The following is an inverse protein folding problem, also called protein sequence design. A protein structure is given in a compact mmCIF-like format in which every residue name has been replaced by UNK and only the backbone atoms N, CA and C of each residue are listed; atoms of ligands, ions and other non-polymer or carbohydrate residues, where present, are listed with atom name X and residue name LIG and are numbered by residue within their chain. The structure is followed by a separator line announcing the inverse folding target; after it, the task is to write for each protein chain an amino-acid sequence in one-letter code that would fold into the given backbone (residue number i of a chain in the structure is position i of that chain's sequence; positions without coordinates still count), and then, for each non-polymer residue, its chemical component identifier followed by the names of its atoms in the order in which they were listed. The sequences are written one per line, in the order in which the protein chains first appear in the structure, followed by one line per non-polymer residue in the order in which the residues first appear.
data_IF_072904989765
#
_entry.id   IF_072904989765
#
_cell.length_a   1.000
_cell.length_b   1.000
_cell.length_c   1.000
_cell.angle_alpha   90.00
_cell.angle_beta   90.00
_cell.angle_gamma   90.00
#
_symmetry.space_group_name_H-M   'P 1'
#
loop_
_entity.id
_entity.type
_entity.pdbx_description
1 polymer ?
#
# COMPACT_ATOMS: atom_id res chain seq x y z
N UNK A 1 -1.57 -21.88 15.85
CA UNK A 1 -0.15 -20.93 15.12
C UNK A 1 -1.31 -20.34 13.78
N UNK A 2 -1.43 -19.28 13.37
CA UNK A 2 -1.94 -18.96 11.91
C UNK A 2 -1.12 -19.05 11.27
N UNK A 3 -0.96 -19.96 9.97
CA UNK A 3 0.48 -19.93 9.02
C UNK A 3 0.40 -18.77 8.22
N UNK A 4 1.14 -18.16 7.85
CA UNK A 4 1.08 -17.25 7.62
C UNK A 4 1.09 -17.44 5.81
N UNK A 5 0.50 -16.64 5.27
CA UNK A 5 0.19 -16.96 3.74
C UNK A 5 1.14 -16.12 3.02
N UNK A 6 2.00 -16.48 2.02
CA UNK A 6 2.60 -16.09 1.10
C UNK A 6 1.79 -15.23 -0.09
N UNK A 7 2.75 -14.65 -0.47
CA UNK A 7 2.78 -13.36 -1.33
C UNK A 7 4.06 -13.26 -2.22
N UNK A 8 4.02 -13.42 -3.37
CA UNK A 8 5.24 -14.03 -4.76
C UNK A 8 4.64 -13.26 -6.08
N UNK A 9 5.73 -12.62 -6.35
CA UNK A 9 5.40 -12.20 -7.95
C UNK A 9 6.72 -13.54 -8.92
N UNK A 10 6.52 -14.01 -10.05
CA UNK A 10 7.29 -14.59 -11.08
C UNK A 10 8.33 -13.83 -11.50
N UNK A 11 8.77 -14.15 -12.57
CA UNK A 11 9.65 -13.18 -13.53
C UNK A 11 8.62 -12.97 -14.84
N UNK A 12 7.43 -13.32 -14.93
CA UNK A 12 6.51 -12.41 -15.54
C UNK A 12 5.80 -11.56 -15.38
N UNK A 13 5.59 -11.26 -13.74
CA UNK A 13 5.20 -10.42 -13.57
C UNK A 13 3.53 -10.91 -13.02
N UNK A 14 3.78 -12.10 -12.69
CA UNK A 14 2.32 -12.66 -12.21
C UNK A 14 2.67 -12.65 -10.36
N UNK A 15 1.15 -12.49 -9.80
CA UNK A 15 1.81 -12.26 -8.82
C UNK A 15 0.36 -13.50 -8.18
N UNK A 16 0.61 -14.05 -7.09
CA UNK A 16 -0.36 -14.81 -6.41
C UNK A 16 -0.05 -14.76 -4.67
N UNK A 17 -1.16 -15.64 -4.20
CA UNK A 17 -1.14 -15.70 -2.72
C UNK A 17 -1.32 -17.05 -2.27
N UNK A 18 -0.76 -17.27 -1.40
CA UNK A 18 -0.55 -19.31 -1.20
C UNK A 18 0.50 -20.11 -1.77
N UNK A 19 -0.46 -20.87 -2.01
CA UNK A 19 0.39 -22.58 -2.88
C UNK A 19 -0.12 -22.10 -4.64
N UNK A 20 -1.33 -21.74 -4.74
CA UNK A 20 -2.02 -22.51 -5.47
C UNK A 20 -1.62 -20.60 -6.91
N UNK A 21 -1.10 -20.82 -7.93
CA UNK A 21 -0.91 -19.65 -8.86
C UNK A 21 -2.34 -19.08 -9.22
N UNK A 22 -3.40 -18.59 -8.03
CA UNK A 22 -4.19 -17.30 -8.59
C UNK A 22 -3.29 -16.21 -9.12
N UNK A 23 -4.00 -15.89 -10.41
CA UNK A 23 -3.94 -14.43 -11.00
C UNK A 23 -4.47 -13.55 -10.12
N UNK A 24 -3.63 -12.84 -9.23
CA UNK A 24 -4.07 -11.29 -8.83
C UNK A 24 -4.34 -9.92 -9.93
N UNK A 25 -5.07 -10.29 -10.76
CA UNK A 25 -4.80 -9.61 -11.88
C UNK A 25 -5.21 -7.87 -11.29
N UNK A 26 -4.46 -7.42 -11.61
CA UNK A 26 -4.72 -6.10 -11.43
C UNK A 26 -4.46 -5.40 -9.78
N UNK A 27 -5.19 -5.80 -9.17
CA UNK A 27 -5.92 -5.12 -7.81
C UNK A 27 -5.75 -6.73 -6.98
N UNK A 28 -4.45 -6.19 -6.47
CA UNK A 28 -4.14 -7.38 -5.07
C UNK A 28 -4.87 -6.83 -3.91
N UNK A 29 -6.45 -7.61 -3.69
CA UNK A 29 -7.14 -6.83 -3.30
C UNK A 29 -7.14 -8.37 -1.82
N UNK A 30 -6.68 -7.74 -0.37
CA UNK A 30 -6.66 -9.09 0.44
C UNK A 30 -7.87 -8.52 1.13
N UNK A 31 -8.64 -9.60 0.64
CA UNK A 31 -9.48 -9.26 1.13
C UNK A 31 -10.58 -10.29 1.97
N UNK A 32 -9.23 -11.43 2.33
CA UNK A 32 -9.65 -12.30 2.89
C UNK A 32 -8.51 -11.76 4.67
N UNK A 33 -9.28 -12.31 5.75
CA UNK A 33 -8.73 -11.68 7.39
C UNK A 33 -7.48 -12.64 7.15
N UNK A 34 -6.05 -12.06 7.94
CA UNK A 34 -5.09 -13.47 7.77
C UNK A 34 -3.77 -12.40 8.01
N UNK A 35 -2.62 -13.27 7.73
CA UNK A 35 -1.66 -13.15 8.40
C UNK A 35 -1.00 -13.13 6.84
N UNK A 36 -0.14 -12.07 6.40
CA UNK A 36 0.32 -12.51 5.15
C UNK A 36 2.06 -12.23 5.39
N UNK A 37 3.29 -12.60 4.02
CA UNK A 37 4.25 -12.08 3.65
C UNK A 37 4.79 -12.31 2.59
N UNK A 38 5.28 -10.98 2.56
CA UNK A 38 6.21 -11.47 1.20
C UNK A 38 7.11 -12.34 0.93
N UNK A 39 7.17 -13.50 0.20
CA UNK A 39 8.15 -14.14 -0.40
C UNK A 39 8.99 -13.70 -1.09
N UNK A 40 8.54 -12.77 -2.10
CA UNK A 40 9.66 -11.81 -3.46
C UNK A 40 9.40 -10.72 -3.22
N UNK A 41 9.81 -9.58 -3.71
CA UNK A 41 9.57 -8.34 -4.30
C UNK A 41 8.94 -8.63 -5.13
N UNK A 42 7.69 -7.17 -4.99
CA UNK A 42 7.04 -7.08 -5.81
C UNK A 42 6.43 -5.86 -6.57
N UNK A 43 6.42 -5.88 -8.16
CA UNK A 43 6.50 -5.01 -8.70
C UNK A 43 4.98 -4.68 -9.51
N UNK A 44 4.38 -3.99 -9.03
CA UNK A 44 2.80 -3.39 -9.30
C UNK A 44 2.22 -2.24 -9.93
N UNK A 45 1.51 -2.73 -10.92
CA UNK A 45 0.62 -1.64 -11.68
C UNK A 45 -1.04 -2.04 -11.83
N UNK A 46 -1.53 -0.77 -11.33
CA UNK A 46 -3.26 -0.86 -11.08
C UNK A 46 -3.89 -1.13 -12.34
N UNK A 47 -4.87 -1.60 -12.24
CA UNK A 47 -6.19 -2.03 -13.67
C UNK A 47 -6.24 -0.64 -14.25
N UNK A 48 -6.63 -0.75 -15.63
CA UNK A 48 -6.23 0.33 -16.66
C UNK A 48 -7.37 1.01 -16.46
N UNK A 49 -8.56 0.21 -16.50
CA UNK A 49 -10.34 1.09 -16.23
C UNK A 49 -10.94 1.16 -14.25
N UNK A 50 -9.21 1.16 -13.86
CA UNK A 50 -9.84 1.07 -11.94
C UNK A 50 -8.87 2.42 -11.64
N UNK A 51 -9.18 3.76 -12.12
CA UNK A 51 -8.03 4.68 -11.61
C UNK A 51 -8.51 5.18 -10.28
N UNK A 52 -9.39 4.57 -9.73
CA UNK A 52 -9.68 5.15 -8.54
C UNK A 52 -8.94 4.54 -6.95
N UNK A 53 -8.79 3.45 -7.25
CA UNK A 53 -8.19 2.84 -6.27
C UNK A 53 -7.01 2.59 -6.10
N UNK A 54 -6.18 1.77 -5.16
CA UNK A 54 -5.05 1.71 -5.12
C UNK A 54 -4.48 0.57 -5.68
N UNK A 55 -3.41 0.18 -5.98
CA UNK A 55 -2.80 -1.24 -6.45
C UNK A 55 -2.80 -2.17 -5.18
N UNK A 56 -3.14 -2.42 -4.30
CA UNK A 56 -3.06 -3.23 -2.90
C UNK A 56 -4.65 -2.63 -2.27
N UNK A 57 -5.69 -3.11 -1.80
CA UNK A 57 -6.80 -2.85 -1.58
C UNK A 57 -6.61 -3.79 -0.14
N UNK A 58 -7.51 -2.87 0.39
CA UNK A 58 -7.39 -3.71 2.13
C UNK A 58 -9.27 -3.21 2.90
N UNK A 59 -9.93 -4.68 2.46
CA UNK A 59 -10.81 -4.53 2.74
C UNK A 59 -11.42 -5.32 3.88
N UNK A 60 -10.56 -6.13 4.35
CA UNK A 60 -10.47 -6.95 5.63
C UNK A 60 -8.93 -6.00 6.04
N UNK A 61 -9.64 -7.11 8.03
CA UNK A 61 -8.28 -7.14 8.94
C UNK A 61 -7.15 -8.23 8.18
N UNK A 62 -5.90 -7.29 8.33
CA UNK A 62 -4.48 -8.12 7.58
C UNK A 62 -3.48 -7.79 8.11
N UNK A 63 -2.54 -8.19 8.81
CA UNK A 63 -1.43 -8.42 8.75
C UNK A 63 -0.77 -8.90 7.91
N UNK A 64 0.07 -7.85 7.03
CA UNK A 64 1.52 -7.81 6.43
C UNK A 64 2.60 -7.90 6.98
N UNK A 65 3.38 -9.22 6.79
CA UNK A 65 4.88 -8.63 6.85
C UNK A 65 5.68 -8.64 5.34
N UNK A 66 6.32 -7.55 5.52
CA UNK A 66 7.33 -6.99 4.38
C UNK A 66 8.34 -8.01 4.28
N UNK A 67 8.55 -8.87 5.29
CA UNK A 67 9.94 -9.88 5.23
C UNK A 67 11.37 -9.84 4.33
N UNK A 68 11.34 -7.98 4.63
CA UNK A 68 12.84 -7.52 4.02
C UNK A 68 12.39 -6.94 2.46
N UNK A 69 11.43 -7.48 2.39
CA UNK A 69 11.00 -7.10 0.68
C UNK A 69 10.56 -6.00 0.03
N UNK A 70 10.35 -5.51 -1.19
CA UNK A 70 9.82 -4.37 -1.60
C UNK A 70 8.82 -4.61 -2.28
N UNK A 71 7.65 -3.66 -2.26
CA UNK A 71 7.00 -3.31 -3.02
C UNK A 71 6.67 -2.00 -3.95
N UNK A 72 7.06 -2.35 -5.02
CA UNK A 72 7.49 -1.28 -6.25
C UNK A 72 6.31 -0.72 -7.04
N UNK A 73 5.42 0.26 -6.73
CA UNK A 73 4.29 0.48 -7.46
C UNK A 73 4.89 1.46 -9.02
N UNK A 74 4.55 0.64 -9.97
CA UNK A 74 5.01 1.63 -11.48
C UNK A 74 3.66 1.90 -11.98
N UNK A 75 2.79 2.62 -11.64
CA UNK A 75 1.29 3.37 -11.74
C UNK A 75 1.15 5.12 -10.95
N UNK A 76 0.37 5.71 -11.37
CA UNK A 76 -0.05 6.41 -11.01
C UNK A 76 -1.37 6.45 -9.87
N UNK A 77 -1.13 6.08 -8.61
CA UNK A 77 -2.18 5.09 -7.62
C UNK A 77 -1.21 5.00 -6.63
N UNK A 78 -2.36 5.11 -4.89
CA UNK A 78 -1.72 4.80 -4.06
C UNK A 78 -1.16 3.34 -4.06
N UNK A 79 0.10 3.20 -3.40
CA UNK A 79 0.22 1.80 -3.13
C UNK A 79 -1.11 0.31 -2.32
N UNK A 80 -1.48 1.33 -1.02
CA UNK A 80 -2.84 0.62 -0.53
C UNK A 80 -3.52 1.79 -0.46
N UNK A 81 -4.42 1.14 -0.62
CA UNK A 81 -6.24 1.64 -0.42
C UNK A 81 -6.26 0.94 0.47
N UNK A 82 -6.83 1.66 2.06
CA UNK A 82 -7.66 1.12 3.25
C UNK A 82 -9.13 1.56 2.97
N UNK A 83 -10.14 0.69 2.72
CA UNK A 83 -10.99 1.21 2.86
C UNK A 83 -12.60 0.14 3.01
N UNK A 84 -13.74 0.49 3.73
CA UNK A 84 -14.60 -0.19 4.22
C UNK A 84 -15.72 -0.64 2.50
N UNK A 85 -15.96 -1.81 2.71
CA UNK A 85 -16.75 -2.23 1.51
C UNK A 85 -18.16 -1.80 2.14
N UNK A 86 -18.97 -1.87 1.59
CA UNK A 86 -20.65 -1.56 1.85
C UNK A 86 -20.94 -1.98 3.06
N UNK A 87 -21.30 -3.07 3.48
CA UNK A 87 -21.65 -4.13 4.67
C UNK A 87 -20.25 -4.49 5.16
N UNK A 88 -18.74 -4.41 5.25
CA UNK A 88 -18.18 -4.28 6.06
C UNK A 88 -17.99 -3.88 7.47
N UNK A 89 -17.08 -4.53 8.66
CA UNK A 89 -16.43 -3.42 9.97
C UNK A 89 -14.91 -3.17 8.95
N UNK A 90 -14.83 -1.23 9.68
CA UNK A 90 -14.07 -1.33 9.09
C UNK A 90 -12.64 -1.97 9.60
N UNK A 91 -11.89 -2.32 8.26
CA UNK A 91 -10.76 -2.79 8.31
C UNK A 91 -9.34 -2.38 8.68
N UNK A 92 -8.44 -3.00 9.38
CA UNK A 92 -7.42 -2.71 10.31
C UNK A 92 -6.34 -3.35 9.09
N UNK A 93 -5.28 -2.51 8.59
CA UNK A 93 -4.09 -3.14 8.40
C UNK A 93 -2.98 -2.96 8.97
N UNK A 94 -2.52 -4.42 9.80
CA UNK A 94 -1.51 -4.03 10.23
C UNK A 94 -0.16 -4.02 9.37
N UNK A 95 1.25 -3.51 9.53
CA UNK A 95 2.43 -3.65 8.69
C UNK A 95 3.42 -3.75 9.45
N UNK A 96 4.03 -4.84 9.18
CA UNK A 96 5.40 -5.48 9.67
C UNK A 96 6.55 -5.83 8.75
N UNK A 97 7.80 -6.01 9.61
CA UNK A 97 9.16 -6.54 8.63
C UNK A 97 9.96 -7.06 9.71
N UNK A 98 10.03 -8.15 9.63
CA UNK A 98 11.07 -9.06 10.73
C UNK A 98 12.20 -9.05 9.96
N UNK A 99 12.47 -8.44 8.64
CA UNK A 99 14.17 -8.12 8.48
C UNK A 99 14.53 -6.84 8.43
N UNK A 100 13.66 -6.04 8.85
CA UNK A 100 13.74 -4.75 9.05
C UNK A 100 14.56 -3.98 7.54
N UNK A 101 14.32 -4.34 6.19
CA UNK A 101 14.54 -4.21 5.51
C UNK A 101 13.74 -3.62 4.29
N UNK A 102 12.70 -4.03 4.47
CA UNK A 102 11.19 -4.20 3.44
C UNK A 102 10.91 -2.90 3.36
N UNK A 103 10.26 -2.60 2.04
CA UNK A 103 9.70 -0.96 1.62
C UNK A 103 8.52 -0.91 0.91
N UNK A 104 7.96 0.24 0.78
CA UNK A 104 6.80 0.48 0.23
C UNK A 104 7.05 1.89 -1.02
N UNK A 105 7.44 1.65 -2.16
CA UNK A 105 7.92 3.07 -3.27
C UNK A 105 7.17 2.72 -4.49
N UNK A 106 6.95 4.00 -5.22
CA UNK A 106 7.07 3.99 -6.48
C UNK A 106 7.98 4.06 -7.11
N UNK A 107 8.00 3.61 -8.07
CA UNK A 107 8.97 3.64 -9.10
C UNK A 107 8.96 4.66 -10.07
N UNK A 108 10.06 4.80 -11.16
CA UNK A 108 10.53 6.11 -12.29
C UNK A 108 10.02 5.22 -13.62
N UNK A 109 9.54 5.86 -14.65
CA UNK A 109 9.25 5.89 -15.28
C UNK A 109 10.54 5.54 -16.09
N UNK A 110 10.33 5.13 -17.60
CA UNK A 110 11.65 4.86 -18.45
C UNK A 110 12.33 6.20 -18.86
N UNK A 111 11.30 7.18 -18.70
CA UNK A 111 12.05 8.95 -18.94
C UNK A 111 12.43 9.48 -17.72
N UNK A 112 12.41 8.80 -16.41
CA UNK A 112 13.47 8.99 -15.00
C UNK A 112 12.29 9.65 -14.25
N UNK A 113 11.03 10.07 -14.46
CA UNK A 113 9.34 10.90 -14.09
C UNK A 113 9.50 9.87 -12.77
N UNK A 114 8.69 10.16 -11.88
CA UNK A 114 8.26 9.23 -10.27
C UNK A 114 7.14 9.17 -10.85
N UNK A 115 6.46 7.94 -10.81
CA UNK A 115 5.21 7.65 -10.75
C UNK A 115 4.49 8.49 -9.68
N UNK A 116 3.20 8.83 -9.66
CA UNK A 116 2.66 9.16 -8.68
C UNK A 116 1.27 8.76 -7.40
N UNK A 117 1.39 8.64 -6.50
CA UNK A 117 0.74 8.28 -5.31
C UNK A 117 0.42 8.45 -4.27
N UNK A 118 0.00 8.55 -3.12
CA UNK A 118 0.40 8.07 -1.60
C UNK A 118 1.30 6.37 -1.39
N UNK A 119 2.00 6.34 -0.21
CA UNK A 119 2.41 5.13 0.23
C UNK A 119 0.97 4.32 0.54
N UNK A 120 0.23 4.97 1.73
CA UNK A 120 -1.32 4.24 2.05
C UNK A 120 -2.27 5.54 2.57
N UNK A 121 -3.05 5.17 1.80
CA UNK A 121 -4.27 6.20 1.78
C UNK A 121 -5.33 5.10 2.84
N UNK A 122 -5.85 6.05 3.56
CA UNK A 122 -6.76 5.25 4.43
C UNK A 122 -8.12 6.25 4.35
N UNK A 123 -10.04 5.42 4.59
CA UNK A 123 -10.81 5.99 4.37
C UNK A 123 -11.91 5.48 5.15
N UNK A 124 -13.11 6.08 5.36
CA UNK A 124 -13.96 5.21 5.72
C UNK A 124 -13.81 4.65 7.32
N UNK A 125 -13.33 5.83 8.62
CA UNK A 125 -13.18 5.26 10.01
C UNK A 125 -11.91 3.54 9.71
N UNK A 126 -11.53 3.69 8.40
CA UNK A 126 -10.05 2.11 8.43
C UNK A 126 -9.35 2.44 9.65
N UNK A 127 -8.35 1.58 10.11
CA UNK A 127 -6.84 1.69 10.97
C UNK A 127 -6.15 1.12 9.95
N UNK A 128 -4.39 1.78 10.13
CA UNK A 128 -3.31 1.64 9.67
C UNK A 128 -2.43 1.57 11.12
N UNK A 129 -1.49 0.49 11.39
CA UNK A 129 -0.91 -0.13 12.41
C UNK A 129 0.52 -0.36 11.47
N UNK A 130 1.66 0.56 12.07
CA UNK A 130 2.58 0.29 11.74
C UNK A 130 4.17 -0.37 13.08
N UNK A 131 4.26 -1.45 12.68
CA UNK A 131 5.05 -1.59 13.49
C UNK A 131 6.51 -1.62 12.64
N UNK A 132 6.81 -1.79 11.30
CA UNK A 132 8.24 -2.26 10.57
C UNK A 132 8.06 -1.97 9.51
N UNK A 133 8.95 -1.88 8.77
CA UNK A 133 9.13 -1.61 7.48
C UNK A 133 9.30 -0.12 7.04
N UNK A 134 8.90 0.22 6.01
CA UNK A 134 10.07 1.35 5.55
C UNK A 134 9.17 2.16 4.10
N UNK A 135 8.46 3.19 4.27
CA UNK A 135 6.89 3.84 3.92
C UNK A 135 8.15 5.04 2.63
N UNK A 136 8.33 5.27 1.61
CA UNK A 136 9.64 5.88 1.24
C UNK A 136 9.57 6.03 -0.36
N UNK A 137 10.34 6.88 -0.51
CA UNK A 137 10.40 7.42 -2.23
C UNK A 137 8.64 8.07 -2.68
N UNK A 138 7.74 7.90 -2.10
CA UNK A 138 6.27 7.88 -2.78
C UNK A 138 5.96 9.39 -2.46
N UNK A 139 5.71 9.96 -4.18
CA UNK A 139 5.77 11.66 -4.59
C UNK A 139 3.98 11.32 -4.81
N UNK A 140 3.88 12.78 -4.58
CA UNK A 140 2.17 13.15 -5.12
C UNK A 140 2.45 14.64 -6.06
N UNK A 141 1.47 14.96 -6.79
CA UNK A 141 2.00 16.54 -7.78
C UNK A 141 0.38 16.65 -7.53
N UNK A 142 0.34 18.19 -7.63
CA UNK A 142 -0.54 18.95 -7.88
C UNK A 142 -1.23 18.77 -9.48
N UNK A 143 -3.02 18.93 -9.49
CA UNK A 143 -2.84 19.05 -10.21
C UNK A 143 -4.90 19.22 -10.42
N UNK A 144 -5.26 20.22 -11.02
CA UNK A 144 -6.78 20.56 -10.92
C UNK A 144 -7.89 19.38 -10.94
N UNK A 145 -7.39 18.23 -11.22
CA UNK A 145 -8.29 17.23 -10.79
C UNK A 145 -7.54 16.02 -9.67
N UNK A 146 -6.53 16.36 -9.30
CA UNK A 146 -5.64 15.39 -8.45
C UNK A 146 -5.85 15.64 -7.02
N UNK A 147 -6.64 14.76 -6.04
CA UNK A 147 -6.87 14.63 -4.68
C UNK A 147 -5.75 14.24 -4.04
N UNK A 148 -4.89 14.22 -4.09
CA UNK A 148 -3.93 12.96 -3.32
C UNK A 148 -3.13 14.62 -2.44
N UNK A 149 -3.30 14.04 -1.24
CA UNK A 149 -2.51 15.50 -0.30
C UNK A 149 -1.48 14.82 0.43
N UNK A 150 -1.22 13.76 0.51
CA UNK A 150 0.04 13.27 1.02
C UNK A 150 0.89 12.69 0.57
N UNK A 151 2.43 12.59 0.46
CA UNK A 151 3.30 11.58 -0.21
C UNK A 151 3.21 10.37 0.71
N UNK A 152 3.53 10.02 1.82
CA UNK A 152 3.66 8.81 2.54
C UNK A 152 2.67 8.13 2.73
N UNK A 153 1.29 8.68 3.90
CA UNK A 153 0.17 8.52 4.52
C UNK A 153 -0.79 9.25 4.60
N UNK A 154 -1.72 9.25 4.16
CA UNK A 154 -3.22 10.21 3.89
C UNK A 154 -4.09 9.48 4.64
N UNK A 155 -4.30 9.96 6.12
CA UNK A 155 -5.57 9.90 6.57
C UNK A 155 -6.67 10.83 6.99
N UNK A 156 -7.94 9.73 6.67
CA UNK A 156 -8.68 10.77 5.75
C UNK A 156 -10.15 10.28 6.73
N UNK A 157 -11.73 10.50 6.82
CA UNK A 157 -12.58 10.34 6.84
C UNK A 157 -13.07 9.58 8.36
N UNK A 158 -12.51 10.12 9.19
CA UNK A 158 -12.41 9.29 10.82
C UNK A 158 -11.57 8.24 11.02
N UNK A 159 -10.29 8.20 10.06
CA UNK A 159 -9.72 6.80 10.23
C UNK A 159 -8.28 7.30 11.06
N UNK A 160 -7.80 6.23 11.62
CA UNK A 160 -6.53 5.87 12.21
C UNK A 160 -5.82 5.52 11.91
N UNK A 161 -4.58 6.51 11.88
CA UNK A 161 -2.79 5.59 12.16
C UNK A 161 -2.17 5.82 13.33
N UNK A 162 -1.11 4.45 13.69
CA UNK A 162 -0.82 4.43 14.65
C UNK A 162 0.76 3.46 14.30
N UNK A 163 1.59 4.20 14.82
CA UNK A 163 2.79 4.03 14.38
C UNK A 163 3.41 3.60 15.38
N UNK A 164 4.27 1.97 15.91
CA UNK A 164 5.07 1.58 16.79
C UNK A 164 6.42 1.50 16.55
N UNK A 165 7.08 1.28 15.18
CA UNK A 165 8.19 1.27 14.53
C UNK A 165 8.16 1.36 13.07
N UNK A 166 8.91 1.13 12.30
CA UNK A 166 9.16 1.24 10.89
C UNK A 166 9.96 3.12 10.88
N UNK A 167 9.81 3.13 9.42
CA UNK A 167 9.59 4.64 8.66
C UNK A 167 9.29 5.10 8.00
N UNK A 168 9.01 6.68 8.00
CA UNK A 168 8.55 7.41 6.75
C UNK A 168 9.19 8.46 6.22
N UNK A 169 9.99 7.98 5.38
CA UNK A 169 10.69 9.21 4.81
C UNK A 169 11.26 9.33 3.56
N UNK A 170 11.36 10.40 3.10
CA UNK A 170 11.85 10.68 1.67
C UNK A 170 10.62 10.54 0.63
N UNK A 171 9.27 11.14 0.93
CA UNK A 171 8.24 10.96 0.72
C UNK A 171 7.90 12.73 0.00
N UNK A 172 7.58 12.75 -0.76
CA UNK A 172 7.16 14.17 -1.49
C UNK A 172 5.62 14.71 -2.09
N UNK A 173 5.16 15.87 -2.18
CA UNK A 173 4.03 16.22 -2.08
C UNK A 173 4.20 17.73 -2.41
N UNK A 174 3.55 17.96 -3.51
CA UNK A 174 2.91 19.68 -3.62
C UNK A 174 2.17 20.22 -2.69
N UNK A 175 1.36 19.72 -1.96
CA UNK A 175 0.37 20.14 -1.18
C UNK A 175 1.15 19.38 0.58
N UNK A 176 -0.03 19.16 1.03
CA UNK A 176 -0.06 18.87 2.56
C UNK A 176 0.99 17.70 3.12
N UNK A 177 1.89 17.49 4.01
CA UNK A 177 2.22 16.45 4.98
C UNK A 177 3.04 14.92 3.78
N UNK A 178 4.30 15.86 3.50
CA UNK A 178 5.20 14.68 3.06
C UNK A 178 5.24 13.35 3.34
N UNK A 179 5.32 13.81 4.32
CA UNK A 179 5.22 12.27 5.37
C UNK A 179 3.81 11.72 5.70
N UNK A 180 3.48 12.50 6.47
CA UNK A 180 1.69 12.06 7.37
C UNK A 180 0.89 13.02 6.40
N UNK A 181 -0.27 13.13 6.48
CA UNK A 181 -1.23 14.39 6.08
C UNK A 181 -2.53 13.42 6.99
N UNK A 182 -3.33 14.18 7.59
CA UNK A 182 -4.24 14.11 8.48
C UNK A 182 -5.54 15.00 8.01
N UNK A 183 -6.42 14.38 7.49
CA UNK A 183 -7.59 15.53 6.91
C UNK A 183 -8.82 15.15 8.09
N UNK A 184 -9.51 15.93 8.76
CA UNK A 184 -10.55 15.91 9.70
C UNK A 184 -11.79 16.27 8.80
#
# INVERSE_FOLDING_TARGET
TTFATAIRQDDNGKVWVGGDPEDLPYQCALSEEGTYYLASNLVLKGPPNLKKFGCICIDSDVTLCLNGHTITIIDDRDAFDIRKSMESNPPTLTLTDCKNSGQITHGTTTGGTKYLGNGVSLHQSCNFIMYGGSITGNTTSGGENITWRSGGVWVRDNSTFTMYGGSITNNTTVWNGGGVYVEG
#
